data_IF_460363904060
#
_entry.id   IF_460363904060
#
_cell.length_a   1.000
_cell.length_b   1.000
_cell.length_c   1.000
_cell.angle_alpha   90.00
_cell.angle_beta   90.00
_cell.angle_gamma   90.00
#
_symmetry.space_group_name_H-M   'P 1'
#
loop_
_entity.id
_entity.type
_entity.pdbx_description
1 polymer ?
#
# COMPACT_ATOMS: atom_id res chain seq x y z
N UNK A 1 -18.21 -5.98 -14.98
CA UNK A 1 -16.95 -6.11 -14.65
C UNK A 1 -16.99 -7.20 -13.69
N UNK A 2 -16.54 -8.25 -13.78
CA UNK A 2 -16.31 -9.13 -12.12
C UNK A 2 -14.84 -9.16 -11.44
N UNK A 3 -14.81 -8.46 -10.84
CA UNK A 3 -13.32 -8.03 -9.60
C UNK A 3 -13.03 -9.40 -9.07
N UNK A 4 -12.56 -10.56 -9.92
CA UNK A 4 -12.85 -11.60 -9.13
C UNK A 4 -11.25 -11.54 -7.95
N UNK A 5 -12.23 -11.70 -6.87
CA UNK A 5 -11.41 -11.86 -5.19
C UNK A 5 -10.19 -12.45 -5.60
N UNK A 6 -8.63 -11.87 -5.08
CA UNK A 6 -7.41 -12.47 -5.71
C UNK A 6 -7.49 -13.15 -4.05
N UNK A 7 -7.25 -14.58 -4.10
CA UNK A 7 -7.32 -15.07 -2.80
C UNK A 7 -5.51 -14.99 -2.07
N UNK A 8 -5.72 -14.29 -1.25
CA UNK A 8 -4.71 -13.99 -0.63
C UNK A 8 -3.77 -15.26 0.01
N UNK A 9 -2.62 -15.17 -0.09
CA UNK A 9 -1.87 -16.18 0.69
C UNK A 9 -2.01 -16.16 2.11
N UNK A 10 -2.42 -16.79 2.90
CA UNK A 10 -2.32 -16.96 3.94
C UNK A 10 -2.36 -16.03 4.73
N UNK A 11 -3.82 -15.10 4.53
CA UNK A 11 -4.55 -14.47 5.11
C UNK A 11 -5.15 -14.39 6.50
N UNK A 12 -4.13 -14.03 8.28
CA UNK A 12 -4.57 -14.02 9.19
C UNK A 12 -6.04 -13.62 8.94
N UNK A 13 -7.12 -14.10 10.02
CA UNK A 13 -8.43 -13.33 9.95
C UNK A 13 -8.62 -12.27 10.27
N UNK A 14 -9.41 -11.79 9.84
CA UNK A 14 -10.00 -10.49 9.29
C UNK A 14 -10.80 -10.31 10.77
N UNK A 15 -9.76 -9.23 11.29
CA UNK A 15 -10.23 -8.89 12.59
C UNK A 15 -11.75 -8.20 12.94
N UNK A 16 -13.02 -8.60 13.43
CA UNK A 16 -13.84 -8.02 13.57
C UNK A 16 -14.12 -6.25 13.83
N UNK A 17 -14.49 -6.08 12.80
CA UNK A 17 -14.93 -4.72 13.38
C UNK A 17 -12.83 -4.05 12.32
N UNK A 18 -12.54 -4.40 11.97
CA UNK A 18 -11.55 -3.91 11.06
C UNK A 18 -11.83 -3.37 9.92
N UNK A 19 -11.29 -2.53 9.21
CA UNK A 19 -11.54 -1.82 7.76
C UNK A 19 -10.19 -1.71 7.07
N UNK A 20 -10.12 -1.97 5.59
CA UNK A 20 -9.37 -2.07 4.93
C UNK A 20 -9.65 -1.12 3.75
N UNK A 21 -9.07 0.07 3.58
CA UNK A 21 -9.16 1.13 2.27
C UNK A 21 -7.77 0.88 1.17
N UNK A 22 -7.92 1.65 0.40
CA UNK A 22 -6.66 1.29 -0.64
C UNK A 22 -7.06 2.83 -1.56
N UNK A 23 -6.02 2.96 -1.74
CA UNK A 23 -5.56 4.86 -2.22
C UNK A 23 -4.27 3.99 -3.07
N UNK A 24 -4.05 5.16 -4.09
CA UNK A 24 -3.17 5.59 -5.51
C UNK A 24 -2.61 7.24 -4.63
N UNK A 25 -1.58 7.63 -5.80
CA UNK A 25 -1.14 8.78 -5.66
C UNK A 25 -1.93 9.93 -5.78
N UNK A 26 -3.50 9.34 -6.49
CA UNK A 26 -4.33 10.64 -7.45
C UNK A 26 -6.02 10.30 -6.22
N UNK A 27 -6.10 9.59 -5.48
CA UNK A 27 -6.96 9.34 -4.58
C UNK A 27 -6.94 10.25 -3.44
N UNK A 28 -5.31 10.58 -2.80
CA UNK A 28 -5.56 11.21 -1.70
C UNK A 28 -4.00 12.53 -2.04
N UNK A 29 -4.48 13.15 -1.22
CA UNK A 29 -2.89 14.19 -1.27
C UNK A 29 -1.84 13.23 -0.37
N UNK A 30 -2.17 12.82 0.73
CA UNK A 30 -1.43 11.87 1.42
C UNK A 30 -0.12 10.91 1.02
N UNK A 31 -0.26 10.57 -0.72
CA UNK A 31 0.21 9.43 -1.14
C UNK A 31 0.96 9.81 -2.54
N UNK A 32 0.83 11.22 -2.69
CA UNK A 32 0.97 12.11 -3.69
C UNK A 32 2.32 11.66 -4.26
N UNK A 33 3.15 11.00 -3.02
CA UNK A 33 4.77 10.99 -3.10
C UNK A 33 4.37 9.19 -3.98
N UNK A 34 3.72 8.33 -4.01
CA UNK A 34 3.49 7.03 -4.72
C UNK A 34 4.05 7.09 -6.31
N UNK A 35 4.66 6.56 -6.88
CA UNK A 35 4.87 6.78 -7.80
C UNK A 35 3.48 6.11 -8.80
N UNK A 36 3.20 6.02 -10.16
CA UNK A 36 2.12 5.92 -10.84
C UNK A 36 2.12 3.82 -10.52
N UNK A 37 0.97 3.49 -10.40
CA UNK A 37 0.88 1.75 -9.94
C UNK A 37 1.24 1.04 -8.79
N UNK A 38 1.59 1.87 -8.03
CA UNK A 38 1.75 1.91 -6.35
C UNK A 38 0.82 2.45 -5.91
N UNK A 39 -0.38 1.69 -4.63
CA UNK A 39 -0.90 1.57 -3.97
C UNK A 39 -0.53 1.51 -2.90
N UNK A 40 -1.58 1.83 -1.88
CA UNK A 40 -1.39 1.63 -0.24
C UNK A 40 -2.70 1.20 0.44
N UNK A 41 -2.59 0.07 1.16
CA UNK A 41 -3.90 -0.30 2.05
C UNK A 41 -3.57 -0.04 3.17
N UNK A 42 -4.50 1.24 3.75
CA UNK A 42 -4.60 1.65 5.05
C UNK A 42 -5.64 0.47 5.81
N UNK A 43 -5.12 -0.57 7.15
CA UNK A 43 -5.75 -0.64 8.01
C UNK A 43 -6.10 0.25 9.34
N UNK A 44 -7.42 0.10 8.98
CA UNK A 44 -8.12 0.85 11.00
C UNK A 44 -8.58 -0.58 11.30
N UNK A 45 -7.79 -0.66 12.64
CA UNK A 45 -8.04 -1.60 13.20
C UNK A 45 -9.54 -1.48 14.63
N UNK A 46 -10.30 -1.74 15.18
CA UNK A 46 -11.04 -1.55 16.06
C UNK A 46 -10.59 -0.50 17.10
N UNK A 47 -9.11 -1.15 17.35
CA UNK A 47 -7.97 0.24 18.60
C UNK A 47 -7.90 1.59 18.38
N UNK A 48 -8.43 1.84 16.79
CA UNK A 48 -7.98 3.09 16.15
C UNK A 48 -6.93 2.90 15.74
N UNK A 49 -5.95 2.22 15.68
CA UNK A 49 -4.47 2.02 15.06
C UNK A 49 -4.55 1.58 13.67
N UNK A 50 -3.58 2.33 12.88
CA UNK A 50 -4.11 2.61 11.32
C UNK A 50 -2.59 1.61 10.85
N UNK A 51 -2.29 0.75 10.27
CA UNK A 51 -1.39 -0.05 9.50
C UNK A 51 -1.46 0.49 8.07
N UNK A 52 -0.26 0.81 7.32
CA UNK A 52 -0.05 0.56 6.10
C UNK A 52 0.42 -0.10 5.32
N UNK A 53 0.37 -0.71 4.75
CA UNK A 53 0.85 -1.47 3.74
C UNK A 53 0.91 -1.32 1.73
N UNK A 54 2.10 -0.96 1.44
CA UNK A 54 2.37 -0.07 -0.18
C UNK A 54 2.61 -1.47 -0.77
N UNK A 55 1.92 -1.86 -1.64
CA UNK A 55 2.15 -2.75 -2.85
C UNK A 55 2.98 -1.74 -3.87
N UNK A 56 3.73 -2.61 -4.52
CA UNK A 56 3.95 -2.23 -6.30
C UNK A 56 3.32 -2.87 -6.93
N UNK A 57 3.57 -2.49 -8.21
CA UNK A 57 3.21 -2.80 -9.80
C UNK A 57 2.76 -4.49 -10.07
N UNK A 58 3.40 -4.93 -9.21
CA UNK A 58 3.64 -6.23 -9.03
C UNK A 58 2.80 -7.64 -7.89
N UNK A 59 2.34 -6.53 -7.25
CA UNK A 59 2.14 -6.59 -5.37
C UNK A 59 2.68 -7.31 -4.52
N UNK A 60 4.09 -6.56 -4.57
CA UNK A 60 4.65 -6.94 -3.66
C UNK A 60 5.07 -5.96 -2.72
N UNK A 61 4.17 -5.92 -1.13
CA UNK A 61 4.53 -5.52 0.08
C UNK A 61 5.59 -5.20 0.89
N UNK A 62 5.22 -3.80 0.95
CA UNK A 62 6.37 -2.44 1.96
C UNK A 62 5.47 -2.43 3.36
N UNK A 63 6.42 -2.20 4.44
CA UNK A 63 5.43 -1.86 5.74
C UNK A 63 5.64 -0.32 5.98
N UNK A 64 6.90 0.06 5.36
CA UNK A 64 7.61 1.71 5.49
C UNK A 64 7.43 2.21 4.18
N UNK A 65 7.57 3.47 4.15
CA UNK A 65 7.61 4.58 3.50
C UNK A 65 9.42 4.58 3.14
N UNK A 66 10.17 3.79 3.94
CA UNK A 66 11.15 3.83 3.14
C UNK A 66 12.03 3.05 2.78
N UNK A 67 11.30 1.60 2.90
CA UNK A 67 11.60 0.20 2.36
C UNK A 67 11.23 0.96 0.81
N UNK A 68 9.76 1.55 0.21
CA UNK A 68 9.52 1.93 -0.81
C UNK A 68 10.47 2.81 -1.82
N UNK A 69 10.92 3.81 -0.83
CA UNK A 69 12.18 4.10 -1.75
C UNK A 69 12.91 3.34 -1.59
N UNK A 70 13.84 2.57 -0.90
CA UNK A 70 14.46 2.19 -0.59
C UNK A 70 14.44 0.95 -2.53
N UNK A 71 13.63 0.49 -2.76
CA UNK A 71 13.02 -0.53 -3.83
C UNK A 71 12.86 0.36 -5.53
N UNK A 72 12.75 1.43 -4.97
CA UNK A 72 12.96 2.36 -6.35
C UNK A 72 14.45 2.88 -6.26
N UNK A 73 15.09 3.00 -5.25
CA UNK A 73 16.34 3.13 -5.38
C UNK A 73 17.03 1.93 -6.18
N UNK A 74 16.68 0.87 -5.68
CA UNK A 74 17.74 -0.77 -6.41
C UNK A 74 16.92 -0.91 -7.45
N UNK A 75 15.92 -0.26 -7.96
CA UNK A 75 15.39 -0.56 -9.32
C UNK A 75 15.84 0.99 -10.16
N UNK A 76 16.76 1.54 -9.76
CA UNK A 76 17.93 2.52 -10.59
C UNK A 76 16.18 4.32 -10.79
N UNK A 77 15.92 4.22 -9.67
CA UNK A 77 14.75 5.29 -9.92
C UNK A 77 15.21 6.52 -8.31
N UNK A 78 15.38 7.50 -9.10
CA UNK A 78 15.87 8.15 -8.07
C UNK A 78 14.65 9.14 -7.58
N UNK A 79 14.33 9.58 -6.43
CA UNK A 79 13.37 10.35 -5.98
C UNK A 79 14.28 12.08 -6.11
N UNK A 80 14.01 12.87 -6.85
CA UNK A 80 14.43 14.19 -7.15
C UNK A 80 13.43 15.09 -6.16
N UNK A 81 13.34 15.45 -5.00
CA UNK A 81 12.80 16.76 -4.44
C UNK A 81 13.16 17.69 -5.53
N UNK A 82 11.93 18.76 -5.83
CA UNK A 82 12.28 19.54 -6.85
C UNK A 82 12.34 20.66 -5.44
#
# INVERSE_FOLDING_TARGET
MRIEENRARGGRPRVEGATSLFYDHTSSPRYDWLLPGWVVEERTMPTGRVYRIYYDPFGRAYATKSEVILAWEQAGLHVVNP
#
